data_IF_910462324628
#
_entry.id   IF_910462324628
#
_cell.length_a   1.000
_cell.length_b   1.000
_cell.length_c   1.000
_cell.angle_alpha   90.00
_cell.angle_beta   90.00
_cell.angle_gamma   90.00
#
_symmetry.space_group_name_H-M   'P 1'
#
loop_
_entity.id
_entity.type
_entity.pdbx_description
1 polymer ?
#
# COMPACT_ATOMS: atom_id res chain seq x y z
N UNK A 1 32.36 21.94 3.27
CA UNK A 1 31.38 21.09 3.95
C UNK A 1 30.71 20.02 3.80
N UNK A 2 30.83 18.56 3.86
CA UNK A 2 30.06 17.98 3.51
C UNK A 2 28.87 17.76 4.36
N UNK A 3 27.60 18.06 3.77
CA UNK A 3 26.89 18.03 4.76
C UNK A 3 26.28 16.51 5.72
N UNK A 4 25.87 16.42 7.20
CA UNK A 4 26.07 15.91 7.33
C UNK A 4 25.19 14.38 6.53
N UNK A 5 25.39 12.74 6.41
CA UNK A 5 24.91 11.99 5.77
C UNK A 5 23.98 11.94 6.62
N UNK A 6 22.65 12.09 5.92
CA UNK A 6 21.54 11.55 6.92
C UNK A 6 21.11 9.93 6.75
N UNK A 7 21.43 9.16 7.67
CA UNK A 7 21.35 8.03 7.94
C UNK A 7 19.23 7.94 7.65
N UNK A 8 18.66 7.81 6.71
CA UNK A 8 17.48 7.74 6.99
C UNK A 8 17.23 6.16 6.50
N UNK A 9 16.69 5.36 7.40
CA UNK A 9 16.28 3.79 6.80
C UNK A 9 14.83 3.69 7.26
N UNK A 10 14.40 2.76 5.95
CA UNK A 10 12.91 2.50 6.06
C UNK A 10 12.76 1.55 5.55
N UNK A 11 11.57 0.23 6.55
CA UNK A 11 11.32 -0.52 6.10
C UNK A 11 9.99 -0.72 5.95
N UNK A 12 9.19 -1.89 5.14
CA UNK A 12 7.71 -1.75 4.86
C UNK A 12 7.81 -3.28 5.02
N UNK A 13 6.93 -3.76 6.11
CA UNK A 13 6.05 -4.92 6.77
C UNK A 13 4.64 -5.28 6.05
N UNK A 14 4.77 -6.71 5.53
CA UNK A 14 3.83 -6.78 4.99
C UNK A 14 2.83 -8.08 5.53
N UNK A 15 1.57 -8.08 5.75
CA UNK A 15 0.85 -9.49 6.47
C UNK A 15 -0.12 -9.56 5.56
N UNK A 16 -1.06 -10.64 5.95
CA UNK A 16 -1.97 -11.22 4.92
C UNK A 16 -3.18 -10.44 5.32
N UNK A 17 -4.03 -9.97 4.51
CA UNK A 17 -5.02 -8.97 4.18
C UNK A 17 -5.99 -8.90 5.65
N UNK A 18 -6.32 -9.94 5.89
CA UNK A 18 -6.93 -10.26 7.46
C UNK A 18 -6.43 -10.05 8.71
N UNK A 19 -4.93 -9.66 8.55
CA UNK A 19 -4.02 -9.00 9.43
C UNK A 19 -3.61 -7.85 9.95
N UNK A 20 -3.52 -7.25 11.17
CA UNK A 20 -2.84 -5.94 11.11
C UNK A 20 -1.59 -6.30 11.68
N UNK A 21 -0.30 -5.21 11.63
CA UNK A 21 0.51 -5.32 12.02
C UNK A 21 0.60 -5.02 13.40
N UNK A 22 0.73 -5.60 14.62
CA UNK A 22 1.38 -4.95 15.77
C UNK A 22 3.01 -4.71 15.84
N UNK A 23 3.52 -3.53 15.91
CA UNK A 23 4.70 -3.28 16.34
C UNK A 23 5.36 -2.71 17.74
N UNK A 24 6.22 -3.25 17.93
CA UNK A 24 6.43 -3.24 19.48
C UNK A 24 7.70 -2.52 19.64
N UNK A 25 8.46 -1.34 20.43
CA UNK A 25 10.01 -0.96 20.11
C UNK A 25 10.13 -1.53 21.55
N UNK A 26 11.08 -2.49 21.39
CA UNK A 26 11.56 -3.05 22.22
C UNK A 26 12.96 -1.76 23.05
N UNK A 27 13.80 -1.42 22.52
CA UNK A 27 14.30 -0.04 22.44
C UNK A 27 14.49 0.89 21.97
N UNK A 28 15.27 1.94 21.96
CA UNK A 28 15.26 3.13 21.34
C UNK A 28 16.15 4.21 21.93
N UNK A 29 17.23 4.51 20.98
CA UNK A 29 18.23 5.74 21.63
C UNK A 29 18.06 7.20 20.99
N UNK A 30 17.41 7.49 20.45
CA UNK A 30 16.51 8.06 19.44
C UNK A 30 16.50 9.59 20.39
N UNK A 31 17.70 10.44 19.56
CA UNK A 31 17.12 11.81 20.33
C UNK A 31 16.72 12.96 19.73
N UNK A 32 15.24 13.44 20.16
CA UNK A 32 14.53 14.15 19.66
C UNK A 32 14.76 16.04 19.86
N UNK A 33 16.32 16.20 20.37
CA UNK A 33 16.27 17.40 20.57
C UNK A 33 17.20 17.94 19.54
N UNK A 34 17.98 16.51 19.01
CA UNK A 34 18.49 17.11 17.39
C UNK A 34 17.77 16.41 16.33
N UNK A 35 16.44 16.00 16.48
CA UNK A 35 15.51 16.26 15.35
C UNK A 35 15.57 14.69 14.63
N UNK A 36 16.09 13.56 16.04
CA UNK A 36 15.88 12.13 15.06
C UNK A 36 14.46 11.76 15.66
N UNK A 37 13.69 11.05 15.09
CA UNK A 37 12.37 10.52 14.63
C UNK A 37 12.33 9.09 13.97
N UNK A 38 11.17 8.18 14.83
CA UNK A 38 10.03 7.12 14.07
C UNK A 38 9.16 7.57 13.49
N UNK A 39 9.22 7.30 11.84
CA UNK A 39 8.17 7.37 11.41
C UNK A 39 7.11 6.61 11.14
N UNK A 40 5.75 6.18 11.01
CA UNK A 40 4.96 4.94 11.07
C UNK A 40 4.11 5.47 10.32
N UNK A 41 3.90 4.52 8.70
CA UNK A 41 2.50 5.00 8.34
C UNK A 41 2.11 3.97 7.52
N UNK A 42 0.87 3.64 6.85
CA UNK A 42 0.56 2.85 6.16
C UNK A 42 -0.67 3.59 5.28
N UNK A 43 -1.60 2.41 5.36
CA UNK A 43 -2.91 2.88 4.71
C UNK A 43 -3.91 3.68 5.08
N UNK A 44 -4.09 3.38 6.83
CA UNK A 44 -5.31 3.99 7.73
C UNK A 44 -4.43 4.36 8.60
N UNK A 45 -3.30 4.51 8.72
CA UNK A 45 -2.46 5.07 9.64
C UNK A 45 -1.33 6.09 9.60
N UNK A 46 -0.95 7.30 9.90
CA UNK A 46 0.15 8.14 9.65
C UNK A 46 0.54 8.30 11.37
N UNK A 47 2.09 8.16 11.68
CA UNK A 47 2.42 8.76 13.22
C UNK A 47 3.82 9.17 13.10
N UNK A 48 4.02 10.28 13.59
CA UNK A 48 5.33 10.74 14.20
C UNK A 48 5.72 10.58 15.14
N UNK A 49 7.09 9.90 16.05
CA UNK A 49 7.06 9.89 17.43
C UNK A 49 8.43 10.04 17.41
N UNK A 50 9.25 10.36 18.63
CA UNK A 50 10.52 10.11 19.30
C UNK A 50 10.09 10.06 20.84
N UNK A 51 10.01 10.60 21.22
CA UNK A 51 9.80 10.65 23.04
C UNK A 51 8.99 9.34 23.36
N UNK A 52 9.56 8.86 24.43
CA UNK A 52 8.98 7.45 25.35
C UNK A 52 8.57 6.17 24.16
N UNK A 53 9.65 6.09 23.68
CA UNK A 53 9.44 5.30 22.68
C UNK A 53 9.87 3.48 23.07
N UNK A 54 10.40 2.87 24.03
CA UNK A 54 10.85 2.06 24.40
C UNK A 54 9.68 1.38 24.97
N UNK A 55 9.10 0.01 24.95
CA UNK A 55 7.54 -0.41 25.32
C UNK A 55 6.84 -0.01 24.51
N UNK A 56 6.53 0.73 23.90
CA UNK A 56 5.20 1.44 23.08
C UNK A 56 4.95 0.48 22.19
N UNK A 57 3.79 0.00 22.21
CA UNK A 57 2.85 -0.60 20.71
C UNK A 57 2.06 0.07 20.36
N UNK A 58 1.69 0.00 18.78
CA UNK A 58 1.75 0.64 18.01
C UNK A 58 0.88 -0.54 17.29
N UNK A 59 -0.50 -0.52 16.53
CA UNK A 59 -1.06 -0.90 16.01
C UNK A 59 -0.72 -0.08 14.26
N UNK A 60 -1.09 -0.79 13.30
CA UNK A 60 -0.98 -0.54 11.70
C UNK A 60 -2.80 -0.26 11.38
N UNK A 61 -3.71 -1.03 12.26
CA UNK A 61 -5.31 -1.19 11.29
C UNK A 61 -4.96 -1.54 10.38
N UNK A 62 -4.07 -2.17 9.60
CA UNK A 62 -4.05 -2.54 8.20
C UNK A 62 -3.04 -3.74 7.79
N UNK A 63 -2.88 -4.48 7.24
CA UNK A 63 -2.38 -5.36 7.03
C UNK A 63 -0.53 -5.05 6.48
N UNK A 64 -0.42 -3.80 6.23
CA UNK A 64 0.78 -2.97 6.01
C UNK A 64 1.04 -1.89 6.47
N UNK A 65 2.57 -2.09 7.44
CA UNK A 65 3.28 -0.59 7.66
C UNK A 65 4.60 -0.14 7.25
N UNK A 66 4.59 0.91 7.09
CA UNK A 66 6.00 0.99 6.89
C UNK A 66 6.45 1.91 8.16
N UNK A 67 7.87 1.96 8.81
CA UNK A 67 8.40 2.31 9.36
C UNK A 67 9.87 2.86 8.75
N UNK A 68 10.19 4.05 9.00
CA UNK A 68 11.19 4.73 8.96
C UNK A 68 11.81 5.46 10.07
N UNK A 69 13.38 5.01 9.95
CA UNK A 69 13.94 5.93 11.07
C UNK A 69 14.79 7.19 10.61
N UNK A 70 15.03 8.38 10.94
CA UNK A 70 15.75 9.35 10.67
C UNK A 70 16.65 9.66 12.08
N UNK A 71 17.74 9.41 11.92
CA UNK A 71 19.18 9.75 12.39
C UNK A 71 19.67 10.63 12.17
N UNK A 72 20.63 11.44 12.88
CA UNK A 72 21.14 12.58 12.72
C UNK A 72 22.85 12.17 13.03
N UNK A 73 23.02 11.06 13.79
CA UNK A 73 24.29 10.40 14.03
C UNK A 73 24.28 9.12 13.64
N UNK A 74 24.93 8.13 13.58
CA UNK A 74 25.42 6.60 13.26
C UNK A 74 25.79 6.34 14.91
N UNK A 75 25.38 5.61 15.11
CA UNK A 75 25.37 4.28 16.76
C UNK A 75 24.12 4.31 17.06
N UNK A 76 23.02 5.03 16.85
CA UNK A 76 21.75 5.18 17.58
C UNK A 76 20.67 4.01 16.82
N UNK A 77 19.61 4.04 17.17
CA UNK A 77 18.78 3.59 16.86
C UNK A 77 17.41 3.00 17.25
N UNK A 78 16.32 1.71 16.80
CA UNK A 78 15.62 1.57 17.38
C UNK A 78 15.10 -0.30 17.16
N UNK A 79 15.02 -0.68 18.22
CA UNK A 79 15.18 -2.58 17.79
C UNK A 79 13.61 -2.40 17.95
N UNK A 80 12.73 -2.95 16.91
CA UNK A 80 11.62 -3.59 16.84
C UNK A 80 11.23 -4.65 17.05
N UNK A 81 9.54 -5.21 17.60
CA UNK A 81 9.55 -6.49 17.40
C UNK A 81 8.34 -6.36 16.39
N UNK A 82 7.79 -6.91 15.18
CA UNK A 82 6.56 -6.95 14.68
C UNK A 82 5.89 -8.52 15.15
N UNK A 83 4.31 -8.48 14.82
CA UNK A 83 3.74 -9.87 14.73
C UNK A 83 2.23 -9.29 14.19
N UNK A 84 1.75 -10.48 13.65
CA UNK A 84 0.57 -10.20 12.86
C UNK A 84 -1.05 -10.67 14.09
N UNK A 85 -1.72 -10.07 14.27
CA UNK A 85 -3.05 -10.44 14.66
C UNK A 85 -4.21 -10.29 14.01
N UNK A 86 -5.36 -10.99 14.23
CA UNK A 86 -6.49 -11.04 12.82
C UNK A 86 -6.84 -9.39 13.28
N UNK A 87 -7.18 -8.54 12.11
CA UNK A 87 -7.81 -7.48 12.06
C UNK A 87 -8.94 -7.10 13.07
N UNK A 88 -9.77 -6.75 13.77
CA UNK A 88 -10.65 -6.52 14.81
C UNK A 88 -11.67 -6.35 13.75
N UNK A 89 -11.82 -5.92 12.56
CA UNK A 89 -12.90 -5.61 11.74
C UNK A 89 -12.75 -6.20 10.40
N UNK A 90 -13.72 -5.50 9.83
CA UNK A 90 -13.63 -6.52 8.28
C UNK A 90 -12.98 -5.28 7.07
N UNK A 91 -11.62 -4.70 7.46
CA UNK A 91 -11.16 -3.64 6.56
C UNK A 91 -10.86 -4.47 5.10
N UNK A 92 -11.47 -5.29 4.33
CA UNK A 92 -10.59 -6.11 3.84
C UNK A 92 -12.09 -7.17 2.84
N UNK A 93 -12.32 -6.73 1.82
CA UNK A 93 -13.54 -7.87 1.02
C UNK A 93 -12.86 -9.37 1.06
N UNK A 94 -13.58 -10.21 0.67
CA UNK A 94 -12.80 -12.24 -0.02
C UNK A 94 -12.18 -11.66 -1.23
N UNK A 95 -12.36 -10.74 -1.69
CA UNK A 95 -11.87 -10.33 -3.50
C UNK A 95 -11.15 -9.37 -3.65
N UNK A 96 -10.42 -8.94 -2.58
CA UNK A 96 -9.40 -8.06 -2.15
C UNK A 96 -7.61 -9.04 -2.73
N UNK A 97 -6.96 -8.38 -2.91
CA UNK A 97 -5.70 -8.80 -2.95
C UNK A 97 -4.44 -7.98 -3.06
N UNK A 98 -3.37 -8.60 -2.31
CA UNK A 98 -2.40 -8.15 -1.78
C UNK A 98 -0.99 -8.23 -2.48
N UNK A 99 -0.52 -7.30 -3.22
CA UNK A 99 0.48 -7.75 -4.42
C UNK A 99 1.71 -6.99 -3.12
N UNK A 100 3.39 -7.71 -3.43
CA UNK A 100 3.87 -7.42 -2.43
C UNK A 100 5.85 -7.48 -3.60
N UNK A 101 6.81 -6.55 -3.55
CA UNK A 101 7.88 -6.80 -4.50
C UNK A 101 8.13 -5.79 -5.28
N UNK A 102 9.19 -6.33 -5.86
CA UNK A 102 9.24 -5.27 -6.71
C UNK A 102 9.11 -4.93 -8.53
N UNK A 103 8.05 -6.16 -8.48
CA UNK A 103 7.69 -6.35 -9.70
C UNK A 103 6.09 -7.54 -9.70
N UNK A 104 5.58 -7.48 -10.29
CA UNK A 104 4.53 -8.38 -10.19
C UNK A 104 3.28 -8.52 -11.36
N UNK A 105 2.43 -9.24 -11.67
CA UNK A 105 1.41 -9.60 -12.24
C UNK A 105 -0.02 -8.76 -11.84
N UNK A 106 -0.74 -8.01 -12.96
CA UNK A 106 -2.03 -7.72 -12.23
C UNK A 106 -2.73 -8.49 -13.29
N UNK A 107 -3.80 -9.21 -11.98
CA UNK A 107 -5.22 -9.30 -12.59
C UNK A 107 -6.78 -8.61 -12.15
N UNK A 108 -7.99 -8.82 -12.70
CA UNK A 108 -8.73 -8.50 -12.52
C UNK A 108 -9.32 -9.39 -11.22
N UNK A 109 -9.72 -8.79 -9.89
CA UNK A 109 -10.48 -9.82 -9.29
C UNK A 109 -11.73 -10.13 -9.95
N UNK A 110 -12.33 -11.65 -9.02
CA UNK A 110 -13.04 -12.70 -9.79
C UNK A 110 -13.92 -12.46 -8.73
N UNK A 111 -15.24 -12.30 -8.83
CA UNK A 111 -16.36 -12.42 -7.64
C UNK A 111 -16.59 -14.32 -7.59
N UNK A 112 -16.56 -14.42 -6.40
CA UNK A 112 -17.27 -15.09 -5.82
C UNK A 112 -18.88 -16.01 -6.59
N UNK A 113 -19.03 -17.36 -7.04
CA UNK A 113 -20.54 -17.47 -7.67
C UNK A 113 -21.31 -17.12 -6.42
N UNK A 114 -20.70 -17.73 -5.06
CA UNK A 114 -22.00 -17.54 -3.53
C UNK A 114 -21.82 -16.12 -3.67
N UNK A 115 -21.33 -15.07 -3.48
CA UNK A 115 -21.61 -13.79 -3.01
C UNK A 115 -22.67 -12.86 -3.43
N UNK A 116 -22.97 -11.82 -2.35
CA UNK A 116 -23.84 -10.57 -2.50
C UNK A 116 -22.72 -10.04 -2.61
N UNK A 117 -22.22 -9.30 -3.37
CA UNK A 117 -20.97 -8.64 -3.05
C UNK A 117 -20.91 -7.30 -2.91
N UNK A 118 -21.12 -6.30 -1.66
CA UNK A 118 -21.57 -4.80 -1.80
C UNK A 118 -20.35 -4.06 -1.76
N UNK A 119 -20.42 -3.79 -3.24
CA UNK A 119 -19.13 -2.73 -3.85
C UNK A 119 -17.91 -3.34 -4.66
N UNK A 120 -17.35 -3.04 -5.48
CA UNK A 120 -16.05 -3.03 -5.92
C UNK A 120 -15.01 -3.97 -5.02
N UNK A 121 -14.04 -4.39 -5.99
CA UNK A 121 -12.69 -5.41 -5.06
C UNK A 121 -11.83 -4.57 -5.09
N UNK A 122 -10.73 -4.40 -4.48
CA UNK A 122 -9.37 -4.01 -4.53
C UNK A 122 -8.25 -4.70 -4.56
N UNK A 123 -7.02 -3.91 -5.41
CA UNK A 123 -5.92 -5.10 -5.73
C UNK A 123 -4.96 -3.60 -4.86
N UNK A 124 -4.16 -3.84 -3.93
CA UNK A 124 -3.14 -3.03 -2.73
C UNK A 124 -1.87 -3.76 -3.22
N UNK A 125 -0.83 -2.60 -3.85
CA UNK A 125 0.54 -3.04 -4.43
C UNK A 125 1.11 -2.66 -3.09
N UNK A 126 1.99 -3.11 -2.50
CA UNK A 126 3.39 -2.22 -1.86
C UNK A 126 5.23 -2.88 -2.46
N UNK A 127 5.40 -1.80 -2.37
CA UNK A 127 6.85 -1.66 -2.77
C UNK A 127 8.32 -1.91 -1.71
N UNK A 128 9.03 -1.49 -1.98
CA UNK A 128 10.06 -0.85 -1.06
C UNK A 128 9.75 0.51 -0.60
N UNK A 129 10.12 1.13 0.72
CA UNK A 129 9.85 2.43 0.73
C UNK A 129 10.48 3.95 0.03
N UNK A 130 11.14 3.32 -0.45
CA UNK A 130 12.23 4.01 -1.48
C UNK A 130 12.15 4.16 -3.13
N UNK A 131 11.06 3.02 -3.41
CA UNK A 131 10.86 2.81 -4.94
C UNK A 131 9.13 3.68 -4.96
N UNK A 132 9.18 4.03 -6.20
CA UNK A 132 7.68 4.40 -6.78
C UNK A 132 7.56 3.23 -7.85
N UNK A 133 6.14 3.26 -8.21
CA UNK A 133 5.20 2.22 -8.88
C UNK A 133 4.94 2.42 -10.08
N UNK A 134 5.14 1.40 -11.12
CA UNK A 134 4.45 2.17 -12.53
C UNK A 134 3.85 0.64 -12.86
N UNK A 135 2.48 1.10 -13.41
CA UNK A 135 1.72 0.14 -13.64
C UNK A 135 1.05 0.12 -15.08
N UNK A 136 1.57 -0.79 -15.73
CA UNK A 136 0.88 -1.12 -17.59
C UNK A 136 -0.04 -2.15 -17.45
N UNK A 137 -1.23 -1.74 -17.60
CA UNK A 137 -2.34 -3.06 -18.00
C UNK A 137 -3.79 -2.86 -18.98
N UNK A 138 -3.94 -4.07 -19.62
CA UNK A 138 -4.70 -4.07 -20.72
C UNK A 138 -5.91 -4.19 -20.00
N UNK A 139 -7.26 -3.37 -20.46
CA UNK A 139 -8.85 -4.14 -20.26
C UNK A 139 -9.54 -4.89 -21.22
N UNK A 140 -9.78 -5.72 -21.47
CA UNK A 140 -10.57 -6.65 -22.06
C UNK A 140 -11.56 -7.00 -21.41
N UNK A 141 -13.06 -6.35 -22.93
CA UNK A 141 -14.03 -6.76 -22.48
C UNK A 141 -14.48 -8.22 -22.80
N UNK A 142 -14.99 -8.63 -21.86
CA UNK A 142 -16.16 -10.29 -22.60
C UNK A 142 -17.47 -9.84 -22.95
N UNK A 143 -17.70 -9.60 -24.15
CA UNK A 143 -18.91 -8.85 -24.07
C UNK A 143 -20.13 -10.05 -24.04
N UNK A 144 -20.76 -9.33 -23.07
CA UNK A 144 -22.38 -9.83 -22.96
C UNK A 144 -23.01 -8.44 -21.78
N UNK A 145 -23.44 -8.07 -23.17
CA UNK A 145 -24.67 -6.79 -23.17
C UNK A 145 -25.52 -7.16 -21.60
N UNK A 146 -25.18 -5.78 -20.48
CA UNK A 146 -26.26 -5.74 -19.63
C UNK A 146 -26.31 -4.25 -19.25
N UNK A 147 -27.13 -3.20 -19.46
CA UNK A 147 -27.34 -2.07 -18.99
C UNK A 147 -27.62 -2.18 -17.04
N UNK A 148 -25.89 -2.30 -16.56
CA UNK A 148 -25.76 -2.43 -15.44
C UNK A 148 -26.22 -0.44 -14.66
N UNK A 149 -26.76 -0.07 -13.83
CA UNK A 149 -26.55 1.52 -13.09
C UNK A 149 -25.51 1.58 -12.87
N UNK A 150 -24.82 1.15 -12.47
CA UNK A 150 -23.50 1.27 -11.66
C UNK A 150 -22.60 1.62 -13.04
N UNK A 151 -21.29 2.42 -13.44
CA UNK A 151 -20.29 2.82 -14.22
C UNK A 151 -19.44 1.81 -13.96
N UNK A 152 -19.20 1.24 -15.34
CA UNK A 152 -17.77 0.19 -15.05
C UNK A 152 -16.44 1.14 -15.22
N UNK A 153 -15.96 1.33 -14.04
CA UNK A 153 -14.54 1.78 -13.61
C UNK A 153 -13.39 0.96 -12.68
N UNK A 154 -12.31 1.15 -13.03
CA UNK A 154 -11.05 1.26 -12.16
C UNK A 154 -10.32 2.40 -11.96
N UNK A 155 -10.35 2.66 -10.54
CA UNK A 155 -9.61 3.95 -10.09
C UNK A 155 -8.27 3.23 -9.28
N UNK A 156 -7.36 4.11 -10.03
CA UNK A 156 -5.96 3.95 -9.45
C UNK A 156 -5.27 5.14 -8.70
N UNK A 157 -5.23 4.66 -7.04
CA UNK A 157 -4.98 6.31 -5.85
C UNK A 157 -3.36 5.83 -5.60
N UNK A 158 -2.61 6.82 -5.77
CA UNK A 158 -1.60 6.53 -5.08
C UNK A 158 -1.66 6.85 -2.76
N UNK A 159 -1.04 5.93 -2.28
CA UNK A 159 -1.85 6.06 -0.98
C UNK A 159 -0.82 7.23 0.05
N UNK A 160 0.04 7.47 -0.76
CA UNK A 160 0.26 8.82 -0.41
C UNK A 160 0.62 10.19 -0.70
N UNK A 161 -0.54 10.49 -1.55
CA UNK A 161 -1.45 11.25 -2.35
C UNK A 161 -2.26 11.33 -2.50
N UNK A 162 -3.13 12.66 -2.52
CA UNK A 162 -4.96 12.55 -2.68
C UNK A 162 -5.28 12.17 -4.06
N UNK A 163 -4.05 12.32 -5.32
CA UNK A 163 -4.20 11.63 -6.75
C UNK A 163 -4.81 10.38 -7.12
N UNK A 164 -6.47 10.61 -7.77
CA UNK A 164 -6.91 8.93 -7.98
C UNK A 164 -7.02 9.32 -9.55
N UNK A 165 -6.82 8.59 -10.40
CA UNK A 165 -7.21 8.69 -11.56
C UNK A 165 -7.82 7.54 -12.13
N UNK A 166 -9.19 8.18 -12.71
CA UNK A 166 -9.94 6.78 -12.91
C UNK A 166 -10.17 6.40 -14.97
N UNK A 167 -10.18 5.32 -14.95
CA UNK A 167 -10.40 4.39 -16.20
C UNK A 167 -11.36 3.92 -16.97
N UNK A 168 -12.11 4.36 -17.91
CA UNK A 168 -13.19 3.72 -18.32
C UNK A 168 -12.97 2.83 -19.22
N UNK A 169 -14.00 1.94 -19.80
CA UNK A 169 -13.99 1.15 -20.92
C UNK A 169 -12.94 0.25 -21.37
N UNK A 170 -12.72 -0.04 -22.67
CA UNK A 170 -11.62 -0.90 -23.34
C UNK A 170 -10.22 0.37 -23.23
N UNK A 171 -9.44 0.15 -22.55
CA UNK A 171 -8.23 0.52 -23.05
C UNK A 171 -6.91 0.11 -22.34
N UNK A 172 -6.10 0.21 -23.16
CA UNK A 172 -4.43 -0.09 -22.47
C UNK A 172 -4.35 1.40 -21.32
N UNK A 173 -3.77 0.95 -20.37
CA UNK A 173 -3.56 1.96 -19.11
C UNK A 173 -1.57 2.21 -19.08
N UNK A 174 -1.68 3.11 -18.41
CA UNK A 174 0.16 3.52 -18.24
C UNK A 174 -0.31 4.49 -17.09
N UNK A 175 0.40 4.38 -15.29
CA UNK A 175 0.06 5.01 -14.69
C UNK A 175 1.68 4.52 -13.59
N UNK A 176 1.88 6.12 -12.91
CA UNK A 176 2.97 6.01 -12.21
C UNK A 176 2.72 6.71 -11.01
N UNK A 177 3.10 5.81 -9.44
CA UNK A 177 2.53 6.67 -8.00
C UNK A 177 3.74 7.58 -8.11
N UNK A 178 4.04 8.29 -7.16
CA UNK A 178 4.57 9.56 -6.51
C UNK A 178 5.22 8.50 -5.01
N UNK A 179 4.38 7.66 -4.31
CA UNK A 179 4.94 6.38 -3.52
C UNK A 179 5.06 5.67 -3.49
N UNK A 180 5.06 4.54 -2.57
CA UNK A 180 5.93 3.07 -2.44
C UNK A 180 4.58 1.97 -2.35
N UNK A 181 3.19 2.90 -2.32
CA UNK A 181 1.89 2.35 -1.93
C UNK A 181 0.72 2.48 -3.38
N UNK A 182 0.03 1.45 -3.79
CA UNK A 182 -0.87 1.70 -4.44
C UNK A 182 -2.24 1.30 -4.48
N UNK A 183 -3.53 1.53 -4.57
CA UNK A 183 -4.70 1.10 -4.66
C UNK A 183 -5.36 1.12 -6.15
N UNK A 184 -6.05 0.06 -6.27
CA UNK A 184 -6.65 0.09 -7.45
C UNK A 184 -8.02 -0.63 -7.10
N UNK A 185 -8.80 0.43 -7.15
CA UNK A 185 -10.24 -0.18 -7.39
C UNK A 185 -11.14 -0.73 -8.68
N UNK A 186 -11.72 -1.64 -8.61
CA UNK A 186 -12.71 -2.32 -9.60
C UNK A 186 -14.14 -2.09 -9.43
N UNK A 187 -14.79 -0.94 -9.63
CA UNK A 187 -16.23 -0.83 -9.58
C UNK A 187 -16.99 -2.27 -9.15
N UNK A 188 -18.39 -2.44 -9.14
CA UNK A 188 -19.22 -3.63 -8.88
C UNK A 188 -19.60 -3.69 -10.62
N UNK A 189 -19.62 -2.61 -11.28
CA UNK A 189 -19.97 -2.67 -12.33
C UNK A 189 -18.62 -3.02 -13.47
N UNK A 190 -17.74 -2.96 -12.87
CA UNK A 190 -16.81 -3.73 -13.68
C UNK A 190 -16.67 -5.28 -13.50
N UNK A 191 -16.89 -5.89 -12.41
CA UNK A 191 -16.73 -7.00 -12.38
C UNK A 191 -17.90 -7.79 -12.16
N UNK A 192 -19.03 -7.26 -12.55
CA UNK A 192 -20.86 -7.87 -13.08
C UNK A 192 -20.72 -7.90 -15.00
N UNK A 193 -19.90 -6.98 -15.28
CA UNK A 193 -19.38 -6.95 -16.82
C UNK A 193 -18.78 -8.37 -17.30
N UNK A 194 -17.69 -8.83 -16.57
CA UNK A 194 -16.82 -9.40 -16.31
C UNK A 194 -15.62 -9.10 -17.34
N UNK A 195 -15.83 -7.89 -17.44
CA UNK A 195 -14.66 -7.18 -17.93
C UNK A 195 -13.43 -8.48 -17.71
N UNK A 196 -12.11 -8.35 -18.06
CA UNK A 196 -10.62 -8.85 -16.86
C UNK A 196 -9.92 -7.76 -17.40
N UNK A 197 -8.93 -7.56 -16.70
CA UNK A 197 -7.65 -6.61 -16.65
C UNK A 197 -6.32 -7.64 -16.84
N UNK A 198 -5.77 -7.49 -17.17
CA UNK A 198 -4.26 -7.61 -17.37
C UNK A 198 -3.07 -6.97 -17.85
N UNK A 199 -2.45 -6.93 -16.58
CA UNK A 199 -0.45 -6.37 -16.55
C UNK A 199 0.52 -6.66 -15.66
N UNK A 200 0.80 -5.59 -15.63
CA UNK A 200 2.05 -5.95 -14.63
C UNK A 200 2.58 -4.27 -14.09
N UNK A 201 2.86 -4.68 -12.67
CA UNK A 201 3.52 -3.51 -12.16
C UNK A 201 5.45 -3.51 -11.76
N UNK A 202 5.64 -2.72 -11.81
CA UNK A 202 7.09 -2.53 -11.04
C UNK A 202 7.76 -1.39 -10.59
N UNK A 203 9.10 -1.78 -9.73
CA UNK A 203 9.57 -0.15 -9.29
C UNK A 203 10.24 0.52 -9.95
N UNK A 204 9.98 1.62 -9.79
CA UNK A 204 10.93 2.90 -10.42
C UNK A 204 12.08 3.29 -9.64
N UNK A 205 13.24 3.65 -9.67
CA UNK A 205 13.63 4.01 -8.71
C UNK A 205 13.79 5.68 -8.61
N UNK A 206 14.08 5.99 -7.09
CA UNK A 206 13.91 7.01 -7.06
C UNK A 206 15.20 7.70 -6.75
N UNK A 207 15.65 8.36 -7.99
CA UNK A 207 16.68 9.39 -8.34
C UNK A 207 17.13 9.66 -7.53
N UNK A 208 18.89 9.44 -7.15
CA UNK A 208 19.54 9.75 -5.13
C UNK A 208 19.61 11.47 -5.49
N UNK A 209 19.13 12.28 -5.29
CA UNK A 209 19.37 13.60 -5.28
C UNK A 209 20.64 13.67 -3.73
#
# INVERSE_FOLDING_TARGET
MRGLEQADCAVAIGRPLGEVVILQVLESSLNCSTGEMLLLWGRLTWRKTCGRLSGLTFSSEANTLVVRQRLMQPGGGVLLQYSGQPAPGTFHRECDMQLFGPRGEIVSPSLSPDGRHVGGCRVFISVAPQARIAIHALVTDVVAGTEGTDASYILIRDIHSPRTTAFHGQQTLYWESEGSQAEMEFSLGFLEARTSLRGQYWTLQKGAL
#
